data_IF_592052741581
#
_entry.id   IF_592052741581
#
_cell.length_a   1.000
_cell.length_b   1.000
_cell.length_c   1.000
_cell.angle_alpha   90.00
_cell.angle_beta   90.00
_cell.angle_gamma   90.00
#
_symmetry.space_group_name_H-M   'P 1'
#
loop_
_entity.id
_entity.type
_entity.pdbx_description
1 polymer ?
#
# COMPACT_ATOMS: atom_id res chain seq x y z
N UNK A 1 -19.94 -46.70 -39.26
CA UNK A 1 -18.59 -47.65 -38.77
C UNK A 1 -17.87 -47.49 -37.72
N UNK A 2 -17.91 -48.44 -36.43
CA UNK A 2 -17.61 -48.95 -35.60
C UNK A 2 -16.14 -49.45 -36.32
N UNK A 3 -14.62 -48.54 -35.18
CA UNK A 3 -13.89 -49.68 -35.39
C UNK A 3 -13.31 -49.39 -33.99
N UNK A 4 -13.31 -50.87 -33.44
CA UNK A 4 -12.98 -51.41 -31.93
C UNK A 4 -11.37 -51.35 -32.31
N UNK A 5 -10.30 -50.67 -31.62
CA UNK A 5 -9.16 -51.24 -31.63
C UNK A 5 -8.79 -50.90 -29.78
N UNK A 6 -8.68 -52.09 -29.15
CA UNK A 6 -8.12 -52.20 -28.11
C UNK A 6 -6.83 -52.06 -27.92
N UNK A 7 -5.94 -51.34 -27.75
CA UNK A 7 -4.68 -51.75 -26.81
C UNK A 7 -4.81 -51.01 -25.14
N UNK A 8 -4.55 -51.69 -24.40
CA UNK A 8 -4.43 -50.82 -23.17
C UNK A 8 -3.72 -49.98 -22.70
N UNK A 9 -3.64 -49.17 -22.10
CA UNK A 9 -2.52 -48.33 -21.70
C UNK A 9 -3.05 -47.74 -20.30
N UNK A 10 -1.79 -48.54 -19.45
CA UNK A 10 -2.06 -47.82 -17.73
C UNK A 10 -2.05 -46.19 -18.18
N UNK A 11 -2.80 -45.42 -17.93
CA UNK A 11 -2.67 -44.24 -17.87
C UNK A 11 -3.02 -43.71 -16.64
N UNK A 12 -1.94 -43.21 -15.74
CA UNK A 12 -2.15 -42.88 -14.59
C UNK A 12 -2.91 -41.54 -14.92
N UNK A 13 -3.68 -41.87 -13.69
CA UNK A 13 -5.18 -40.60 -13.52
C UNK A 13 -3.92 -39.38 -12.58
N UNK A 14 -3.56 -38.59 -13.72
CA UNK A 14 -2.82 -37.58 -12.60
C UNK A 14 -4.04 -36.60 -12.08
N UNK A 15 -4.53 -37.22 -10.90
CA UNK A 15 -5.76 -36.25 -10.03
C UNK A 15 -4.91 -35.11 -10.41
N UNK A 16 -5.18 -34.19 -11.05
CA UNK A 16 -5.19 -32.46 -11.04
C UNK A 16 -5.55 -32.12 -9.92
N UNK A 17 -4.78 -32.53 -8.67
CA UNK A 17 -5.36 -31.65 -7.31
C UNK A 17 -4.89 -30.05 -7.79
N UNK A 18 -5.99 -29.61 -7.92
CA UNK A 18 -5.92 -27.93 -7.88
C UNK A 18 -5.90 -27.83 -6.35
N UNK A 19 -4.64 -26.99 -5.65
CA UNK A 19 -4.47 -26.58 -5.00
C UNK A 19 -5.52 -25.43 -5.17
N UNK A 20 -6.87 -25.54 -4.46
CA UNK A 20 -7.59 -24.08 -3.91
C UNK A 20 -6.15 -23.06 -3.86
N UNK A 21 -6.02 -22.34 -4.01
CA UNK A 21 -5.31 -20.99 -3.29
C UNK A 21 -6.08 -20.72 -2.68
N UNK A 22 -5.59 -20.68 -1.21
CA UNK A 22 -6.13 -19.61 -0.02
C UNK A 22 -6.24 -17.96 -0.45
N UNK A 23 -7.81 -17.97 -0.53
CA UNK A 23 -7.90 -16.41 -1.01
C UNK A 23 -7.67 -15.61 0.12
N UNK A 24 -6.41 -14.95 0.16
CA UNK A 24 -5.80 -13.66 0.69
C UNK A 24 -6.43 -12.51 0.83
N UNK A 25 -7.18 -12.36 2.10
CA UNK A 25 -7.96 -10.62 1.98
C UNK A 25 -6.88 -10.33 2.23
N UNK A 26 -5.35 -9.69 1.69
CA UNK A 26 -4.50 -8.93 2.10
C UNK A 26 -4.54 -8.05 0.85
N UNK A 27 -4.09 -6.79 0.76
CA UNK A 27 -3.71 -6.40 -0.40
C UNK A 27 -2.74 -4.82 -0.30
N UNK A 28 -1.90 -5.21 -1.35
CA UNK A 28 -0.93 -3.90 -1.45
C UNK A 28 -1.20 -2.60 -1.75
N UNK A 29 -1.23 -1.39 -1.11
CA UNK A 29 -1.69 0.04 -1.80
C UNK A 29 -0.08 0.76 -2.18
N UNK A 30 0.14 1.40 -2.96
CA UNK A 30 0.91 2.60 -3.40
C UNK A 30 0.35 3.28 -2.55
N UNK A 31 0.90 4.18 -1.75
CA UNK A 31 0.77 5.43 -1.25
C UNK A 31 1.29 6.74 -2.24
N UNK A 32 2.48 6.68 -2.21
CA UNK A 32 3.32 7.24 -3.26
C UNK A 32 4.98 6.77 -4.12
N UNK A 33 4.95 7.55 -4.97
CA UNK A 33 5.77 6.91 -6.11
C UNK A 33 6.71 8.09 -6.35
N UNK A 34 6.82 8.86 -5.56
CA UNK A 34 8.09 10.36 -5.98
C UNK A 34 9.44 9.62 -5.03
N UNK A 35 10.21 10.29 -5.37
CA UNK A 35 11.78 10.30 -4.40
C UNK A 35 11.70 11.55 -3.11
N UNK A 36 11.98 11.23 -2.34
CA UNK A 36 12.46 11.85 -1.03
C UNK A 36 11.89 13.55 -1.13
N UNK A 37 12.26 13.74 -2.43
CA UNK A 37 11.57 15.56 -2.89
C UNK A 37 9.84 15.95 -3.15
N UNK A 38 8.75 14.67 -3.54
CA UNK A 38 8.12 14.61 -4.06
C UNK A 38 8.20 15.03 -5.36
N UNK A 39 7.26 15.20 -5.83
CA UNK A 39 6.38 15.70 -6.72
C UNK A 39 5.47 16.55 -6.77
N UNK A 40 5.49 18.23 -6.66
CA UNK A 40 6.87 18.58 -7.60
C UNK A 40 7.50 18.97 -6.32
N UNK A 41 8.94 19.21 -6.24
CA UNK A 41 10.16 19.11 -5.75
C UNK A 41 9.69 20.60 -5.16
N UNK A 42 10.57 21.33 -4.21
CA UNK A 42 10.80 22.53 -3.27
C UNK A 42 11.20 23.18 -4.29
N UNK A 43 11.93 23.20 -5.14
CA UNK A 43 13.27 23.78 -5.56
C UNK A 43 13.33 23.70 -7.08
N UNK A 44 12.19 23.05 -7.63
CA UNK A 44 12.30 22.59 -8.89
C UNK A 44 11.63 23.29 -10.00
N UNK A 45 11.97 23.87 -11.34
CA UNK A 45 10.76 24.45 -12.18
C UNK A 45 10.87 23.71 -13.56
N UNK A 46 11.44 22.17 -13.87
CA UNK A 46 10.70 21.59 -14.77
C UNK A 46 9.64 21.32 -15.11
N UNK A 47 9.25 20.73 -16.64
CA UNK A 47 8.12 20.67 -16.79
C UNK A 47 7.01 20.24 -16.20
N UNK A 48 7.33 19.26 -15.61
CA UNK A 48 6.89 18.46 -14.30
C UNK A 48 6.29 18.62 -13.78
N UNK A 49 7.05 19.58 -12.44
CA UNK A 49 6.95 20.51 -11.58
C UNK A 49 5.77 21.36 -11.77
N UNK A 50 6.59 22.25 -12.71
CA UNK A 50 5.36 23.19 -12.97
C UNK A 50 3.86 22.62 -13.30
N UNK A 51 3.88 21.60 -13.91
CA UNK A 51 2.62 20.74 -14.40
C UNK A 51 2.17 20.58 -12.95
N UNK A 52 2.51 20.05 -11.64
CA UNK A 52 2.09 19.36 -10.34
C UNK A 52 1.79 20.41 -9.90
N UNK A 53 1.96 22.25 -9.94
CA UNK A 53 1.51 22.98 -9.10
C UNK A 53 -0.07 23.39 -9.98
N UNK A 54 0.17 23.39 -11.28
CA UNK A 54 -0.68 24.12 -12.14
C UNK A 54 -2.05 23.02 -11.93
N UNK A 55 -2.20 21.76 -11.54
CA UNK A 55 -2.79 20.34 -12.04
C UNK A 55 -2.89 19.21 -10.85
N UNK A 56 -3.64 19.56 -9.62
CA UNK A 56 -4.09 18.22 -8.94
C UNK A 56 -3.68 17.07 -8.71
N UNK A 57 -3.74 17.12 -10.22
CA UNK A 57 -3.63 15.16 -11.02
C UNK A 57 -1.93 14.81 -11.19
N UNK A 58 -1.21 15.69 -10.88
CA UNK A 58 0.07 15.44 -11.23
C UNK A 58 1.02 15.19 -9.99
N UNK A 59 0.49 16.12 -9.05
CA UNK A 59 1.49 15.81 -7.57
C UNK A 59 1.45 14.24 -7.25
N UNK A 60 2.55 14.14 -6.82
CA UNK A 60 2.85 12.82 -6.10
C UNK A 60 3.85 12.84 -4.83
N UNK A 61 3.05 12.32 -4.22
CA UNK A 61 3.69 11.63 -2.27
C UNK A 61 5.15 10.62 -2.88
N UNK A 62 5.73 11.28 -1.96
CA UNK A 62 7.21 10.11 -1.51
C UNK A 62 6.45 8.81 -1.74
N UNK A 63 7.72 8.01 -1.80
CA UNK A 63 7.44 6.64 -2.57
C UNK A 63 7.35 5.87 -0.64
N UNK A 64 6.38 5.27 -0.87
CA UNK A 64 5.93 4.48 0.12
C UNK A 64 4.56 3.92 -0.08
N UNK A 65 4.38 2.24 0.67
CA UNK A 65 3.42 1.21 0.49
C UNK A 65 2.59 0.97 1.59
N UNK A 66 1.40 0.46 1.35
CA UNK A 66 0.74 0.13 2.81
C UNK A 66 0.48 -1.44 2.33
N UNK A 67 0.97 -2.19 3.10
CA UNK A 67 0.20 -3.99 3.70
C UNK A 67 -1.12 -3.73 4.15
N UNK A 68 -2.46 -3.99 3.83
CA UNK A 68 -3.47 -3.78 4.51
C UNK A 68 -4.07 -5.30 4.56
N UNK A 69 -4.42 -5.58 5.65
CA UNK A 69 -5.56 -6.97 5.61
C UNK A 69 -6.80 -6.51 5.92
N UNK A 70 -7.41 -6.81 4.94
CA UNK A 70 -9.16 -6.78 5.11
C UNK A 70 -9.72 -7.70 6.14
N UNK A 71 -9.27 -8.79 6.27
CA UNK A 71 -9.92 -10.08 7.23
C UNK A 71 -9.60 -9.36 9.10
N UNK A 72 -7.92 -8.66 9.32
CA UNK A 72 -7.85 -8.62 10.56
C UNK A 72 -8.28 -7.13 10.48
N UNK A 73 -8.42 -6.75 9.82
CA UNK A 73 -8.61 -4.99 9.80
C UNK A 73 -7.15 -4.15 10.00
N UNK A 74 -5.93 -4.59 10.08
CA UNK A 74 -5.09 -4.26 9.81
C UNK A 74 -4.31 -3.39 8.72
N UNK A 75 -3.32 -2.56 9.20
CA UNK A 75 -2.65 -2.38 8.01
C UNK A 75 -0.96 -1.84 8.62
N UNK A 76 0.16 -2.15 7.79
CA UNK A 76 1.44 -1.68 8.15
C UNK A 76 1.83 -0.45 6.94
N UNK A 77 2.55 0.28 7.47
CA UNK A 77 3.30 0.90 6.38
C UNK A 77 4.55 0.73 5.89
N UNK A 78 5.05 0.59 4.44
CA UNK A 78 6.27 0.49 3.72
C UNK A 78 6.96 2.19 4.01
N UNK A 79 8.27 2.51 4.75
CA UNK A 79 8.63 3.64 5.03
C UNK A 79 7.38 4.82 5.50
N UNK A 80 7.91 5.63 6.60
CA UNK A 80 7.18 6.51 6.85
C UNK A 80 7.80 8.09 6.69
N UNK A 81 7.61 8.54 5.33
CA UNK A 81 7.82 9.25 4.39
C UNK A 81 7.59 10.73 4.91
N UNK A 82 7.66 11.75 4.86
CA UNK A 82 7.55 13.30 4.87
C UNK A 82 5.93 13.28 4.53
N UNK A 83 5.57 12.81 3.91
CA UNK A 83 3.88 12.59 3.51
C UNK A 83 2.77 11.77 4.05
N UNK A 84 3.16 11.23 5.42
CA UNK A 84 2.56 10.24 6.12
C UNK A 84 1.30 10.97 6.63
N UNK A 85 0.70 11.78 6.98
CA UNK A 85 -0.47 12.36 7.38
C UNK A 85 -0.88 11.56 6.34
N UNK A 86 -1.10 12.36 4.88
CA UNK A 86 -1.96 11.94 3.82
C UNK A 86 -1.82 10.03 3.60
N UNK A 87 -0.58 9.90 3.37
CA UNK A 87 -0.22 8.20 3.46
C UNK A 87 -1.13 7.51 4.43
N UNK A 88 -1.16 8.02 5.32
CA UNK A 88 -2.02 7.37 6.48
C UNK A 88 -3.47 7.32 6.26
N UNK A 89 -4.07 8.34 6.10
CA UNK A 89 -5.67 8.39 5.84
C UNK A 89 -5.78 7.72 4.49
N UNK A 90 -5.42 7.99 3.18
CA UNK A 90 -5.56 7.00 2.48
C UNK A 90 -5.40 5.33 2.81
N UNK A 91 -4.34 4.78 3.43
CA UNK A 91 -4.34 3.16 3.93
C UNK A 91 -5.83 3.11 4.99
N UNK A 92 -6.07 3.92 5.82
CA UNK A 92 -6.69 3.44 6.51
C UNK A 92 -8.50 3.36 5.63
N UNK A 93 -8.40 4.14 4.94
CA UNK A 93 -9.91 4.93 4.24
C UNK A 93 -9.78 3.38 3.43
N UNK A 94 -8.62 2.42 3.32
CA UNK A 94 -9.43 0.98 2.79
C UNK A 94 -9.84 0.12 3.42
N UNK A 95 -9.72 0.17 4.53
CA UNK A 95 -9.86 -0.89 5.59
C UNK A 95 -11.50 -0.47 5.66
N UNK A 96 -12.51 0.02 5.32
CA UNK A 96 -13.86 0.47 5.35
C UNK A 96 -14.42 1.13 6.81
N UNK A 97 -13.13 0.51 7.92
CA UNK A 97 -13.48 1.09 9.29
C UNK A 97 -14.36 2.27 9.02
N UNK A 98 -15.57 2.11 9.40
CA UNK A 98 -16.30 3.38 10.58
C UNK A 98 -15.69 3.99 11.12
N UNK A 99 -15.17 5.59 10.58
CA UNK A 99 -14.71 6.66 11.37
C UNK A 99 -15.25 7.17 13.29
N UNK A 100 -15.42 6.02 13.83
CA UNK A 100 -15.63 5.65 15.18
C UNK A 100 -14.74 5.35 15.75
N UNK A 101 -13.82 6.75 16.13
CA UNK A 101 -12.80 6.97 17.19
C UNK A 101 -11.39 6.10 16.86
N UNK A 102 -11.43 5.38 15.79
CA UNK A 102 -10.05 4.76 15.81
C UNK A 102 -8.88 5.23 15.92
N UNK A 103 -7.94 5.84 16.12
CA UNK A 103 -6.79 6.24 15.64
C UNK A 103 -6.39 5.85 14.61
N UNK A 104 -5.98 6.77 13.46
CA UNK A 104 -5.88 6.52 12.18
C UNK A 104 -3.96 5.75 12.38
N UNK A 105 -3.38 5.52 12.76
CA UNK A 105 -2.17 4.73 13.23
C UNK A 105 -1.66 3.38 12.76
N UNK A 106 -0.87 2.92 11.93
CA UNK A 106 -1.00 1.75 11.46
C UNK A 106 -0.47 1.19 12.46
N UNK A 107 -0.89 -0.38 12.17
CA UNK A 107 -0.30 -1.54 13.57
C UNK A 107 1.38 -1.79 13.53
N UNK A 108 1.62 -1.40 12.35
CA UNK A 108 3.24 -1.13 12.12
C UNK A 108 4.17 -0.42 10.80
N UNK A 109 5.16 0.33 11.37
CA UNK A 109 5.91 0.92 10.25
C UNK A 109 7.23 -0.31 9.82
N UNK A 110 7.45 -0.68 8.62
CA UNK A 110 8.67 -1.32 7.95
C UNK A 110 9.05 -0.42 7.26
N UNK A 111 10.19 0.10 7.78
CA UNK A 111 11.39 1.04 7.58
C UNK A 111 12.71 0.10 5.89
N UNK A 112 12.43 0.36 4.69
CA UNK A 112 13.42 -0.76 3.81
C UNK A 112 14.93 0.21 4.40
N UNK A 113 15.31 1.46 4.83
CA UNK A 113 16.48 2.32 4.94
C UNK A 113 16.60 3.18 5.67
N UNK A 114 17.19 3.96 6.25
CA UNK A 114 17.51 5.20 6.86
C UNK A 114 18.25 6.20 6.19
N UNK A 115 17.33 6.38 5.28
CA UNK A 115 17.27 8.18 4.85
C UNK A 115 16.42 8.82 5.00
N UNK A 116 16.34 10.35 5.11
CA UNK A 116 15.43 11.11 5.47
C UNK A 116 14.21 10.96 4.77
N UNK A 117 13.89 10.42 3.72
CA UNK A 117 12.82 10.79 2.70
C UNK A 117 11.87 9.29 3.11
N UNK A 118 12.40 8.12 4.05
CA UNK A 118 11.95 7.30 4.49
C UNK A 118 11.39 6.72 5.85
N UNK A 119 12.05 7.70 6.82
CA UNK A 119 11.41 7.69 8.23
C UNK A 119 11.25 9.20 8.79
N UNK A 120 11.56 10.31 8.47
CA UNK A 120 11.10 11.74 8.90
C UNK A 120 9.58 11.14 9.11
N UNK A 121 9.14 10.67 8.48
CA UNK A 121 7.40 10.40 9.07
C UNK A 121 6.98 10.12 10.26
N UNK A 122 7.68 9.49 11.02
CA UNK A 122 7.77 8.78 12.47
C UNK A 122 7.71 9.77 13.49
N UNK A 123 8.07 11.26 13.31
CA UNK A 123 7.65 12.41 13.97
C UNK A 123 6.25 12.53 14.29
N UNK A 124 5.31 12.02 13.02
CA UNK A 124 4.27 12.77 13.33
C UNK A 124 3.15 11.52 14.10
N UNK A 125 3.63 10.11 14.17
CA UNK A 125 3.14 9.36 15.73
C UNK A 125 3.74 9.53 16.86
N UNK A 126 3.94 10.87 17.07
CA UNK A 126 4.23 11.28 18.61
C UNK A 126 2.55 12.04 19.43
N UNK A 127 3.39 12.18 20.33
CA UNK A 127 1.76 12.66 20.99
C UNK A 127 0.67 13.60 20.82
N UNK A 128 2.14 14.78 20.53
CA UNK A 128 1.33 16.40 19.74
C UNK A 128 0.35 15.92 18.73
N UNK A 129 0.71 15.12 17.88
CA UNK A 129 0.06 14.96 16.21
C UNK A 129 -1.16 13.68 16.97
N UNK A 130 -0.95 12.53 17.89
CA UNK A 130 -1.55 11.55 18.19
C UNK A 130 -2.61 11.90 19.19
N UNK A 131 -2.72 13.08 19.76
CA UNK A 131 -3.69 13.26 20.86
C UNK A 131 -4.82 14.04 20.19
N UNK A 132 -4.80 14.22 19.53
CA UNK A 132 -5.75 16.05 18.83
C UNK A 132 -6.74 15.04 19.04
N UNK A 133 -8.04 15.49 19.75
CA UNK A 133 -9.47 15.42 19.55
C UNK A 133 -10.04 16.68 18.92
N UNK A 134 -9.70 18.21 19.17
CA UNK A 134 -10.16 19.13 18.57
C UNK A 134 -9.30 20.07 17.84
N UNK A 135 -9.11 20.75 16.60
CA UNK A 135 -8.41 21.65 15.92
C UNK A 135 -9.11 23.59 16.69
#
# INVERSE_FOLDING_TARGET
>A
MNIFMSSGKHRLSLKDSKKEGEETNVLVKVLGTAQDGGLPQIGCYCKNCLRAREDQRFPRLISSLAIIDLGEKKYFILDATPDIRIQSDIAFNRLALRKQGRKNSPHGVLLTHAHIGHYTGLMFYGYEAMSTHKL
#
